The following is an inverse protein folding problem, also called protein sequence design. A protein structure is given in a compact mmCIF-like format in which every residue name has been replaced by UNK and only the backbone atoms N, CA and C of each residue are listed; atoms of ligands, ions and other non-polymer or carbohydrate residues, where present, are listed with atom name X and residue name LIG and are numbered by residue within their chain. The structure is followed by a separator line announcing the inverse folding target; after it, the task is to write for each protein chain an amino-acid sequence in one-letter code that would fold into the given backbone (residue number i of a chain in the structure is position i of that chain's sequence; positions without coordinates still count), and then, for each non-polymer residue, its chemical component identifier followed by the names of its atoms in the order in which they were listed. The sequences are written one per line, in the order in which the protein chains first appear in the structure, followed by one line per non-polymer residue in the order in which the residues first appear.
data_IF_543399799150
#
_entry.id   IF_543399799150
#
_cell.length_a   1.000
_cell.length_b   1.000
_cell.length_c   1.000
_cell.angle_alpha   90.00
_cell.angle_beta   90.00
_cell.angle_gamma   90.00
#
_symmetry.space_group_name_H-M   'P 1'
#
loop_
_entity.id
_entity.type
_entity.pdbx_description
1 polymer ?
#
# COMPACT_ATOMS: atom_id res chain seq x y z
N UNK A 1 43.14 -30.88 -71.92
CA UNK A 1 42.32 -30.03 -71.96
C UNK A 1 40.99 -30.49 -70.78
N UNK A 2 39.93 -31.43 -70.93
CA UNK A 2 39.08 -32.42 -70.44
C UNK A 2 39.08 -32.19 -69.30
N UNK A 3 40.30 -32.55 -68.65
CA UNK A 3 40.45 -33.14 -66.96
C UNK A 3 40.53 -31.98 -66.31
N UNK A 4 41.23 -30.91 -66.64
CA UNK A 4 41.34 -29.18 -66.29
C UNK A 4 39.55 -29.04 -65.77
N UNK A 5 39.13 -28.68 -66.76
CA UNK A 5 37.45 -28.15 -67.18
C UNK A 5 36.88 -29.39 -66.10
N UNK A 6 36.75 -30.55 -65.85
CA UNK A 6 36.13 -31.28 -64.74
C UNK A 6 36.83 -30.79 -63.60
N UNK A 7 37.66 -30.71 -63.40
CA UNK A 7 38.11 -30.58 -62.14
C UNK A 7 37.89 -29.13 -61.13
N UNK A 8 37.48 -28.53 -61.99
CA UNK A 8 37.09 -26.78 -62.19
C UNK A 8 35.68 -26.64 -61.81
N UNK A 9 35.34 -27.61 -62.24
CA UNK A 9 33.52 -28.03 -62.08
C UNK A 9 33.18 -28.20 -60.80
N UNK A 10 33.96 -29.36 -59.99
CA UNK A 10 33.81 -29.98 -59.43
C UNK A 10 34.55 -29.06 -58.05
N UNK A 11 34.96 -28.13 -58.27
CA UNK A 11 35.26 -27.66 -57.07
C UNK A 11 34.59 -26.21 -56.93
N UNK A 12 33.88 -25.68 -58.56
CA UNK A 12 32.40 -24.70 -58.43
C UNK A 12 31.53 -25.79 -57.55
N UNK A 13 31.36 -26.38 -57.51
CA UNK A 13 30.11 -27.44 -56.94
C UNK A 13 30.16 -27.66 -55.50
N UNK A 14 31.64 -27.87 -55.18
CA UNK A 14 31.99 -27.94 -53.57
C UNK A 14 32.08 -26.68 -53.01
N UNK A 15 32.10 -25.37 -53.74
CA UNK A 15 32.15 -24.14 -53.02
C UNK A 15 30.53 -23.58 -53.12
N UNK A 16 29.90 -24.13 -54.34
CA UNK A 16 28.55 -23.80 -54.05
C UNK A 16 27.72 -24.53 -52.86
N UNK A 17 27.95 -25.84 -52.67
CA UNK A 17 27.66 -26.74 -51.61
C UNK A 17 28.10 -26.34 -50.07
N UNK A 18 28.96 -25.66 -50.08
CA UNK A 18 29.71 -24.80 -48.69
C UNK A 18 29.22 -23.67 -48.50
N UNK A 19 29.06 -22.78 -49.28
CA UNK A 19 28.03 -21.20 -49.20
C UNK A 19 26.60 -21.46 -48.12
N UNK A 20 25.99 -22.27 -47.97
CA UNK A 20 24.94 -22.40 -47.52
C UNK A 20 25.00 -22.73 -46.13
N UNK A 21 26.18 -23.48 -46.06
CA UNK A 21 26.62 -23.69 -44.36
C UNK A 21 27.32 -23.03 -43.68
N UNK A 22 28.18 -22.31 -45.03
CA UNK A 22 29.11 -21.00 -43.96
C UNK A 22 27.59 -19.62 -43.60
N UNK A 23 26.89 -19.98 -44.18
CA UNK A 23 25.56 -18.59 -44.13
C UNK A 23 24.99 -19.26 -43.11
N UNK A 24 24.77 -20.25 -42.84
CA UNK A 24 23.75 -21.21 -41.58
C UNK A 24 24.87 -21.09 -39.94
N UNK A 25 26.41 -21.30 -40.61
CA UNK A 25 27.30 -20.79 -39.33
C UNK A 25 27.59 -19.35 -38.76
N UNK A 26 27.38 -18.46 -39.88
CA UNK A 26 26.96 -17.53 -39.55
C UNK A 26 25.48 -16.66 -38.91
N UNK A 27 24.77 -17.16 -39.27
CA UNK A 27 23.47 -16.54 -38.50
C UNK A 27 23.60 -17.57 -37.07
N UNK A 28 23.26 -18.33 -37.27
CA UNK A 28 23.83 -19.11 -35.87
C UNK A 28 24.96 -18.18 -34.90
N UNK A 29 25.93 -17.72 -35.44
CA UNK A 29 27.05 -17.01 -34.80
C UNK A 29 26.25 -15.51 -34.11
N UNK A 30 25.34 -15.25 -35.12
CA UNK A 30 24.88 -13.73 -34.70
C UNK A 30 23.28 -13.68 -33.58
N UNK A 31 22.95 -15.21 -33.95
CA UNK A 31 21.59 -15.28 -32.86
C UNK A 31 22.31 -15.16 -31.70
N UNK A 32 23.59 -16.26 -31.60
CA UNK A 32 24.42 -16.62 -30.37
C UNK A 32 25.24 -15.37 -29.15
N UNK A 33 25.25 -14.17 -30.25
CA UNK A 33 25.81 -13.08 -30.71
C UNK A 33 24.40 -11.94 -30.14
N UNK A 34 23.35 -12.04 -30.06
CA UNK A 34 22.30 -11.18 -29.61
C UNK A 34 21.99 -11.78 -28.61
N UNK A 35 21.89 -13.34 -28.08
CA UNK A 35 21.41 -13.72 -27.18
C UNK A 35 22.08 -13.30 -25.78
N UNK A 36 23.59 -13.00 -26.18
CA UNK A 36 24.00 -12.66 -25.10
C UNK A 36 24.38 -11.14 -24.83
N UNK A 37 23.72 -10.35 -25.50
CA UNK A 37 23.60 -9.34 -26.27
C UNK A 37 22.52 -8.93 -24.93
N UNK A 38 21.27 -9.31 -25.50
CA UNK A 38 19.99 -9.79 -24.67
C UNK A 38 20.47 -9.78 -23.40
N UNK A 39 21.32 -11.31 -22.92
CA UNK A 39 21.78 -11.25 -21.31
C UNK A 39 22.34 -9.91 -20.55
N UNK A 40 23.04 -9.66 -21.08
CA UNK A 40 24.26 -8.46 -20.94
C UNK A 40 22.91 -7.17 -20.04
N UNK A 41 22.24 -7.07 -21.21
CA UNK A 41 20.66 -6.00 -21.05
C UNK A 41 20.32 -6.49 -20.24
N UNK A 42 19.59 -7.98 -19.88
CA UNK A 42 18.81 -8.07 -18.78
C UNK A 42 19.62 -7.72 -17.11
N UNK A 43 20.67 -8.16 -17.53
CA UNK A 43 21.87 -7.67 -16.00
C UNK A 43 22.00 -6.56 -16.02
N UNK A 44 21.81 -5.85 -16.85
CA UNK A 44 22.01 -4.36 -16.53
C UNK A 44 21.17 -3.89 -15.87
N UNK A 45 19.50 -4.52 -16.53
CA UNK A 45 18.39 -4.01 -15.82
C UNK A 45 18.34 -4.30 -14.47
N UNK A 46 18.46 -5.46 -14.54
CA UNK A 46 18.38 -5.98 -12.84
C UNK A 46 19.18 -5.53 -11.79
N UNK A 47 20.39 -4.81 -12.20
CA UNK A 47 21.37 -4.24 -11.25
C UNK A 47 21.10 -2.62 -11.19
N UNK A 48 20.22 -1.90 -12.51
CA UNK A 48 19.41 -0.65 -12.21
C UNK A 48 18.50 -1.23 -11.51
N UNK A 49 17.47 -2.04 -11.35
CA UNK A 49 16.39 -2.16 -9.95
C UNK A 49 17.03 -1.96 -8.83
N UNK A 50 18.23 -3.01 -8.74
CA UNK A 50 18.19 -2.60 -7.66
C UNK A 50 18.86 -1.14 -6.88
N UNK A 51 19.60 -0.72 -7.86
CA UNK A 51 20.04 0.72 -7.24
C UNK A 51 18.74 1.25 -7.46
N UNK A 52 17.57 1.70 -8.07
CA UNK A 52 16.55 2.36 -7.91
C UNK A 52 16.06 1.83 -6.57
N UNK A 53 16.00 0.78 -5.83
CA UNK A 53 15.17 -0.02 -4.90
C UNK A 53 16.60 0.94 -3.81
N UNK A 54 17.58 1.57 -3.88
CA UNK A 54 18.27 1.93 -2.97
C UNK A 54 17.47 3.64 -2.03
N UNK A 55 17.00 3.93 -3.47
CA UNK A 55 16.09 5.34 -3.04
C UNK A 55 14.68 4.95 -2.78
N UNK A 56 14.75 5.10 -1.29
CA UNK A 56 13.82 5.36 -0.45
C UNK A 56 12.54 6.39 -1.06
N UNK A 57 11.78 6.48 -1.45
CA UNK A 57 10.55 7.61 -1.99
C UNK A 57 9.81 7.25 -0.77
N UNK A 58 8.92 8.69 -0.39
CA UNK A 58 7.50 8.57 0.50
C UNK A 58 6.48 7.85 -0.66
N UNK A 59 5.68 7.51 -0.35
CA UNK A 59 4.93 6.71 -1.64
C UNK A 59 3.02 7.54 -0.97
N UNK A 60 3.50 8.32 -0.07
CA UNK A 60 2.14 9.14 0.52
C UNK A 60 2.69 10.57 0.95
N UNK A 61 1.88 11.57 1.02
CA UNK A 61 2.15 12.84 1.33
C UNK A 61 1.41 12.82 2.64
N UNK A 62 2.43 12.87 3.87
CA UNK A 62 2.23 12.65 5.24
C UNK A 62 3.12 13.16 6.00
N UNK A 63 2.57 13.05 7.11
CA UNK A 63 3.90 13.68 8.48
C UNK A 63 4.79 12.25 9.26
N UNK A 64 6.32 12.42 9.27
CA UNK A 64 6.73 11.44 10.14
C UNK A 64 6.37 11.19 11.49
N UNK A 65 6.19 10.31 11.69
CA UNK A 65 5.50 9.89 13.13
C UNK A 65 6.46 9.23 13.85
N UNK A 66 7.11 8.25 13.37
CA UNK A 66 8.49 7.18 13.76
C UNK A 66 9.29 6.97 12.83
N UNK A 67 11.03 6.73 13.51
CA UNK A 67 12.09 6.85 12.72
C UNK A 67 12.49 5.36 13.29
N UNK A 68 12.78 4.38 12.76
CA UNK A 68 13.02 3.08 13.34
C UNK A 68 14.97 2.76 13.32
N UNK A 69 15.23 3.71 12.15
CA UNK A 69 16.95 3.39 11.77
C UNK A 69 17.19 5.06 11.55
N UNK A 70 18.66 4.58 12.27
CA UNK A 70 19.70 5.94 12.06
C UNK A 70 20.93 5.66 10.95
N UNK A 71 21.22 6.95 10.55
CA UNK A 71 22.41 7.01 9.80
C UNK A 71 23.41 6.27 9.91
N UNK A 72 24.22 5.38 9.14
CA UNK A 72 25.09 4.58 9.57
C UNK A 72 24.44 2.79 10.15
N UNK A 73 23.64 3.01 10.31
CA UNK A 73 23.13 1.30 10.61
C UNK A 73 22.97 0.84 9.40
N UNK A 74 22.79 -0.68 9.34
CA UNK A 74 23.00 -1.88 8.26
C UNK A 74 21.36 -1.88 8.58
N UNK A 75 20.52 -1.68 7.24
CA UNK A 75 19.10 -2.45 6.80
C UNK A 75 18.96 -3.56 6.45
N UNK A 76 18.20 -4.75 6.49
CA UNK A 76 18.33 -5.68 5.45
C UNK A 76 16.55 -5.41 4.50
N UNK A 77 16.60 -6.11 3.58
CA UNK A 77 15.18 -5.63 2.99
C UNK A 77 14.08 -5.86 3.74
N UNK A 78 13.33 -5.08 3.31
CA UNK A 78 11.52 -5.55 4.10
C UNK A 78 12.28 -4.69 6.06
N UNK A 79 12.78 -3.94 6.34
CA UNK A 79 13.25 -3.74 7.52
C UNK A 79 12.57 -1.93 7.47
N UNK A 80 11.51 -2.18 8.29
CA UNK A 80 11.00 -0.73 8.71
C UNK A 80 11.74 0.68 8.99
N UNK A 81 11.83 1.82 7.97
CA UNK A 81 12.53 2.79 8.07
C UNK A 81 11.47 3.51 8.88
N UNK A 82 10.70 4.46 8.19
CA UNK A 82 9.92 5.66 8.86
C UNK A 82 8.27 4.63 9.00
N UNK A 83 7.74 5.33 9.91
CA UNK A 83 5.95 5.33 10.04
C UNK A 83 5.81 6.49 9.47
N UNK A 84 5.01 6.79 8.43
CA UNK A 84 4.34 7.97 7.97
C UNK A 84 3.00 7.90 7.93
N UNK A 85 1.95 8.71 8.76
CA UNK A 85 0.55 8.88 8.47
C UNK A 85 0.06 10.42 7.84
N UNK A 86 -1.11 9.88 7.28
CA UNK A 86 -1.59 10.88 6.46
C UNK A 86 -2.41 11.63 7.55
N UNK A 87 -2.35 12.82 8.08
CA UNK A 87 -2.91 13.68 9.27
C UNK A 87 -4.48 13.96 8.40
N UNK A 88 -4.77 14.14 7.13
CA UNK A 88 -5.98 14.55 6.49
C UNK A 88 -6.99 13.47 6.70
N UNK A 89 -6.87 12.19 6.74
CA UNK A 89 -6.83 11.03 6.46
C UNK A 89 -7.46 10.14 7.74
N UNK A 90 -7.63 11.04 9.02
CA UNK A 90 -8.18 10.08 10.24
C UNK A 90 -9.30 9.89 10.32
N UNK A 91 -9.22 8.49 10.91
CA UNK A 91 -10.54 7.95 11.44
C UNK A 91 -10.49 8.19 12.73
N UNK A 92 -11.59 7.77 13.34
CA UNK A 92 -11.98 7.40 15.08
C UNK A 92 -12.69 6.19 14.84
N UNK A 93 -12.27 5.22 15.66
CA UNK A 93 -12.90 4.28 16.02
C UNK A 93 -14.18 3.93 16.93
N UNK A 94 -15.05 3.90 16.81
CA UNK A 94 -16.29 4.27 17.92
C UNK A 94 -16.96 2.35 18.09
N UNK A 95 -17.35 1.96 19.04
CA UNK A 95 -18.12 1.05 19.06
C UNK A 95 -19.50 1.30 19.82
N UNK A 96 -20.66 0.92 19.28
CA UNK A 96 -22.18 1.25 18.91
C UNK A 96 -22.77 0.01 19.39
N UNK A 97 -23.31 -0.22 20.72
CA UNK A 97 -23.93 -0.64 21.54
C UNK A 97 -24.89 -1.66 20.17
N UNK A 98 -25.67 -2.87 20.09
CA UNK A 98 -26.27 -3.46 19.44
C UNK A 98 -27.57 -3.27 19.50
N UNK A 99 -28.07 -2.74 20.64
CA UNK A 99 -29.67 -1.84 20.42
C UNK A 99 -28.91 -0.64 19.87
N UNK A 100 -28.47 -0.03 19.30
CA UNK A 100 -28.42 1.64 19.42
C UNK A 100 -28.26 1.54 17.51
N UNK A 101 -27.07 0.38 16.79
CA UNK A 101 -26.45 0.11 15.75
C UNK A 101 -27.52 0.36 14.24
N UNK A 102 -29.35 -0.39 14.68
CA UNK A 102 -29.96 0.17 13.94
C UNK A 102 -30.71 1.42 13.47
N UNK A 103 -29.84 2.52 14.39
CA UNK A 103 -30.10 4.43 14.15
C UNK A 103 -28.92 4.56 13.36
N UNK A 104 -27.62 3.74 12.96
CA UNK A 104 -26.93 4.32 12.63
C UNK A 104 -26.34 3.53 10.90
N UNK A 105 -26.41 4.79 10.58
CA UNK A 105 -26.65 4.47 8.96
C UNK A 105 -24.98 4.97 8.17
N UNK A 106 -24.70 4.60 7.28
CA UNK A 106 -23.31 5.10 6.37
C UNK A 106 -24.27 6.58 6.25
N UNK A 107 -23.19 7.66 5.81
CA UNK A 107 -23.66 8.85 5.62
C UNK A 107 -23.48 10.11 6.73
N UNK A 108 -24.43 9.36 7.80
CA UNK A 108 -24.67 10.18 8.99
C UNK A 108 -23.38 10.78 9.70
N UNK A 109 -23.59 12.24 9.28
CA UNK A 109 -23.07 13.42 10.28
C UNK A 109 -22.62 13.04 11.82
N UNK A 110 -21.57 13.19 12.35
CA UNK A 110 -20.96 13.14 13.57
C UNK A 110 -20.06 13.98 13.79
N UNK A 111 -19.92 14.26 15.16
CA UNK A 111 -18.99 15.19 15.80
C UNK A 111 -17.87 14.84 16.58
N UNK A 112 -16.79 14.71 16.33
CA UNK A 112 -15.20 14.10 17.59
C UNK A 112 -15.23 15.30 18.06
N UNK A 113 -15.17 14.84 19.23
CA UNK A 113 -14.83 15.43 20.82
C UNK A 113 -13.80 15.12 21.44
N UNK A 114 -12.45 16.06 22.06
CA UNK A 114 -11.24 15.39 22.24
C UNK A 114 -10.78 16.28 23.56
N UNK A 115 -10.38 15.59 24.57
CA UNK A 115 -10.00 16.08 25.89
C UNK A 115 -9.31 17.39 25.73
N UNK A 116 -8.43 16.87 24.81
CA UNK A 116 -7.35 18.70 24.11
C UNK A 116 -8.11 20.13 24.09
N UNK A 117 -9.13 19.50 23.67
CA UNK A 117 -9.83 20.92 22.25
C UNK A 117 -11.37 20.71 23.11
N UNK A 118 -11.83 20.68 24.09
CA UNK A 118 -13.19 20.36 24.39
C UNK A 118 -14.30 21.52 24.20
N UNK A 119 -14.08 22.64 23.69
CA UNK A 119 -15.05 23.19 22.90
C UNK A 119 -14.76 23.32 21.16
N UNK A 120 -13.93 22.51 20.50
CA UNK A 120 -14.10 22.43 19.11
C UNK A 120 -14.07 20.93 18.61
N UNK A 121 -15.54 20.93 18.04
CA UNK A 121 -16.00 19.35 17.84
C UNK A 121 -15.26 19.84 16.21
N UNK A 122 -15.24 18.51 16.10
CA UNK A 122 -14.17 18.12 14.63
C UNK A 122 -15.31 17.44 13.88
N UNK A 123 -16.09 18.13 12.50
CA UNK A 123 -16.67 17.38 11.89
C UNK A 123 -16.17 16.17 11.35
N UNK A 124 -17.14 15.17 11.42
CA UNK A 124 -17.14 13.66 10.51
C UNK A 124 -18.03 13.03 10.18
N UNK A 125 -17.38 12.19 9.73
CA UNK A 125 -19.10 11.49 8.62
C UNK A 125 -19.08 9.39 8.66
N UNK A 126 -19.67 9.16 9.07
CA UNK A 126 -19.63 7.64 9.12
C UNK A 126 -19.69 7.28 8.12
N UNK A 127 -18.79 6.49 7.90
CA UNK A 127 -18.26 5.71 6.31
C UNK A 127 -17.73 4.11 6.28
N UNK A 128 -18.14 3.55 7.39
CA UNK A 128 -17.83 2.44 7.75
C UNK A 128 -18.51 1.55 9.27
N UNK A 129 -19.78 0.68 8.76
CA UNK A 129 -20.14 0.06 9.95
C UNK A 129 -19.79 -1.88 9.38
N UNK A 130 -19.13 -2.04 10.58
CA UNK A 130 -18.51 -3.72 10.81
C UNK A 130 -20.00 -4.43 10.62
N UNK A 131 -19.85 -5.04 9.43
CA UNK A 131 -21.09 -6.15 8.98
C UNK A 131 -21.17 -7.79 10.59
N UNK A 132 -19.82 -7.18 11.51
CA UNK A 132 -20.22 -8.32 12.48
C UNK A 132 -19.98 -7.80 13.87
N UNK A 133 -21.17 -8.32 14.81
CA UNK A 133 -20.80 -7.69 16.31
C UNK A 133 -19.09 -8.33 16.71
N UNK A 134 -18.98 -7.61 17.87
CA UNK A 134 -17.85 -7.78 18.62
C UNK A 134 -17.64 -7.74 19.76
N UNK A 135 -17.00 -8.53 20.67
CA UNK A 135 -16.90 -8.21 22.51
C UNK A 135 -16.19 -7.17 22.47
N UNK A 136 -16.93 -6.36 23.59
CA UNK A 136 -16.54 -5.15 24.06
C UNK A 136 -15.08 -6.23 24.69
N UNK A 137 -14.03 -4.96 24.27
CA UNK A 137 -12.52 -5.25 25.29
C UNK A 137 -12.05 -5.27 26.17
N UNK A 138 -13.45 -5.43 27.18
CA UNK A 138 -13.38 -4.63 28.57
C UNK A 138 -13.12 -6.46 29.33
N UNK A 139 -12.23 -6.56 30.16
CA UNK A 139 -11.99 -7.83 30.97
C UNK A 139 -12.95 -7.45 32.24
N UNK A 140 -13.73 -9.02 31.79
CA UNK A 140 -15.20 -8.47 32.82
C UNK A 140 -14.66 -8.97 34.71
N UNK A 141 -14.61 -7.90 35.49
CA UNK A 141 -14.18 -8.48 37.06
C UNK A 141 -15.74 -8.53 37.70
N UNK A 142 -16.81 -8.41 37.22
CA UNK A 142 -18.34 -8.60 37.84
C UNK A 142 -19.13 -9.61 37.15
N UNK A 143 -19.97 -10.51 37.74
CA UNK A 143 -20.97 -11.25 36.77
C UNK A 143 -21.87 -10.15 36.17
N UNK A 144 -22.50 -9.41 36.57
CA UNK A 144 -23.49 -8.55 36.50
C UNK A 144 -23.19 -7.82 34.65
N UNK A 145 -21.80 -7.30 34.67
CA UNK A 145 -21.06 -6.70 33.24
C UNK A 145 -21.26 -8.25 31.76
N UNK A 146 -22.61 -8.49 31.51
CA UNK A 146 -22.34 -9.18 30.41
C UNK A 146 -22.25 -8.80 29.53
N UNK A 147 -20.98 -9.75 29.15
CA UNK A 147 -20.39 -9.05 27.43
C UNK A 147 -21.71 -8.69 26.32
N UNK A 148 -21.54 -7.01 26.27
CA UNK A 148 -22.30 -7.05 25.14
C UNK A 148 -21.55 -6.43 23.90
N UNK A 149 -22.73 -7.56 22.81
CA UNK A 149 -22.34 -6.82 21.50
C UNK A 149 -22.47 -5.67 21.40
N UNK A 150 -20.86 -5.65 20.65
CA UNK A 150 -21.07 -4.02 19.99
C UNK A 150 -20.32 -4.14 18.45
N UNK A 151 -20.99 -3.09 17.47
CA UNK A 151 -20.47 -2.91 16.45
C UNK A 151 -19.62 -1.87 15.97
N UNK A 152 -18.44 -2.06 15.51
CA UNK A 152 -17.15 -1.32 15.30
C UNK A 152 -18.03 0.06 14.03
N UNK A 153 -17.77 0.93 14.06
CA UNK A 153 -18.31 1.91 13.40
C UNK A 153 -16.50 2.99 13.05
N UNK A 154 -16.80 3.52 12.31
CA UNK A 154 -15.79 4.27 11.28
C UNK A 154 -16.39 5.77 11.63
N UNK A 155 -15.63 6.69 11.78
CA UNK A 155 -16.08 7.83 11.65
C UNK A 155 -14.83 8.75 11.07
N UNK A 156 -15.21 9.40 9.98
CA UNK A 156 -13.74 9.94 9.49
C UNK A 156 -14.40 11.24 9.47
N UNK A 157 -12.95 11.84 9.53
CA UNK A 157 -13.10 13.28 10.32
C UNK A 157 -12.88 13.86 8.55
N UNK A 158 -13.62 14.94 8.43
CA UNK A 158 -13.95 15.58 7.28
C UNK A 158 -12.67 16.83 7.15
N UNK A 159 -12.11 16.62 8.13
CA UNK A 159 -11.13 18.55 8.21
C UNK A 159 -9.91 17.85 9.67
N UNK A 160 -8.69 17.91 9.36
CA UNK A 160 -7.88 18.46 10.54
C UNK A 160 -7.29 19.41 10.07
N UNK A 161 -7.97 20.72 10.87
CA UNK A 161 -7.11 22.03 10.52
C UNK A 161 -6.08 22.52 11.51
N UNK A 162 -4.89 22.18 11.15
CA UNK A 162 -3.56 22.47 11.66
C UNK A 162 -2.61 21.00 12.02
N UNK A 163 -3.55 20.19 11.77
CA UNK A 163 -2.71 18.63 12.07
C UNK A 163 -3.00 18.44 13.43
N UNK A 164 -3.97 18.97 14.38
CA UNK A 164 -3.77 18.68 15.74
C UNK A 164 -4.28 17.72 16.28
N UNK A 165 -5.77 16.35 15.22
CA UNK A 165 -5.39 15.04 15.48
C UNK A 165 -4.77 14.59 15.27
N UNK A 166 -4.08 13.54 16.19
CA UNK A 166 -3.23 12.37 15.72
C UNK A 166 -3.84 11.26 16.63
N UNK A 167 -2.68 10.32 15.37
CA UNK A 167 -3.07 8.81 15.73
C UNK A 167 -2.96 8.63 17.33
N UNK A 168 -4.13 7.69 18.11
CA UNK A 168 -3.84 7.46 19.35
C UNK A 168 -4.49 7.92 20.31
N UNK A 169 -4.82 9.60 19.99
CA UNK A 169 -5.84 10.36 20.96
C UNK A 169 -7.00 10.24 21.12
N UNK A 170 -7.14 9.69 22.68
CA UNK A 170 -8.34 9.71 23.26
C UNK A 170 -9.38 10.52 22.62
N UNK A 171 -10.68 9.94 22.01
CA UNK A 171 -11.44 11.27 21.56
C UNK A 171 -13.29 10.57 21.82
N UNK A 172 -14.27 11.37 22.08
CA UNK A 172 -15.50 10.78 22.01
C UNK A 172 -16.22 11.15 20.54
N UNK A 173 -17.52 10.59 20.74
CA UNK A 173 -18.42 11.29 19.38
C UNK A 173 -19.53 10.83 19.48
N UNK A 174 -19.78 12.06 18.66
CA UNK A 174 -21.71 12.16 18.47
C UNK A 174 -22.22 11.74 17.28
N UNK A 175 -22.79 11.17 17.25
CA UNK A 175 -23.40 10.95 15.68
C UNK A 175 -24.65 11.20 15.86
N UNK A 176 -25.24 11.85 14.75
CA UNK A 176 -26.45 12.37 14.61
C UNK A 176 -27.64 11.74 13.90
N UNK A 177 -28.37 11.12 14.47
CA UNK A 177 -29.26 9.73 13.92
C UNK A 177 -30.89 10.63 13.20
N UNK A 178 -30.94 11.60 13.87
CA UNK A 178 -32.11 12.53 13.22
C UNK A 178 -32.02 13.87 12.91
N UNK A 179 -32.37 14.19 11.55
CA UNK A 179 -31.79 15.04 11.11
C UNK A 179 -32.01 16.38 11.79
N UNK A 180 -32.93 16.65 12.67
CA UNK A 180 -33.39 17.66 13.82
C UNK A 180 -32.90 17.66 14.57
N UNK A 181 -32.48 16.74 15.22
CA UNK A 181 -31.94 16.74 16.44
C UNK A 181 -30.49 17.66 16.71
N UNK A 182 -30.54 18.52 17.76
CA UNK A 182 -29.20 19.65 18.02
C UNK A 182 -28.31 18.62 19.08
N UNK A 183 -27.36 19.25 18.58
CA UNK A 183 -25.62 18.68 19.19
C UNK A 183 -25.52 18.19 20.55
N UNK A 184 -25.32 17.24 21.40
CA UNK A 184 -25.63 17.20 22.75
C UNK A 184 -24.11 17.04 22.79
N UNK A 185 -23.27 17.86 23.76
CA UNK A 185 -22.35 17.16 24.64
C UNK A 185 -21.69 15.94 24.67
N UNK A 186 -20.70 15.23 24.63
CA UNK A 186 -20.45 14.13 25.59
C UNK A 186 -20.76 14.35 27.23
N UNK A 187 -21.38 13.86 27.86
CA UNK A 187 -21.57 13.68 29.28
C UNK A 187 -20.05 12.99 29.68
N UNK A 188 -18.95 13.60 30.05
CA UNK A 188 -17.80 13.20 30.69
C UNK A 188 -17.98 12.68 32.02
#
# INVERSE_FOLDING_TARGET
MAAAADDQAARSLRDARLGPARIRSKQAELASLEAAQQEAEARIAQVQSVLDDLTIASPIVGTVTARFVNVGEVVNAGTPMFELVDLDRLYLKVYVPEAQIGKVSLGLPARVYTDAFPDQPYPATVRYIASRAEFTPKEVQTPDERVKLVYEVRLYLDQNPGHRLTPGLPCDAVIRWKDNAEWQKPKW
#
